data_IF_076708975998
#
_entry.id   IF_076708975998
#
_cell.length_a   1.000
_cell.length_b   1.000
_cell.length_c   1.000
_cell.angle_alpha   90.00
_cell.angle_beta   90.00
_cell.angle_gamma   90.00
#
_symmetry.space_group_name_H-M   'P 1'
#
loop_
_entity.id
_entity.type
_entity.pdbx_description
1 polymer ?
#
# COMPACT_ATOMS: atom_id res chain seq x y z
N UNK A 1 52.97 26.28 -54.39
CA UNK A 1 51.60 26.00 -54.45
C UNK A 1 51.20 24.87 -53.09
N UNK A 2 51.09 25.79 -51.72
CA UNK A 2 51.21 24.56 -50.70
C UNK A 2 49.76 24.12 -50.40
N UNK A 3 49.20 22.82 -50.41
CA UNK A 3 47.93 22.67 -49.90
C UNK A 3 48.09 22.48 -48.37
N UNK A 4 47.28 23.60 -48.17
CA UNK A 4 46.73 23.60 -46.11
C UNK A 4 45.58 22.22 -46.20
N UNK A 5 45.88 21.66 -45.35
CA UNK A 5 45.07 20.24 -44.96
C UNK A 5 44.67 20.77 -43.87
N UNK A 6 43.11 21.02 -43.84
CA UNK A 6 42.56 21.29 -42.53
C UNK A 6 41.94 19.93 -42.38
N UNK A 7 42.16 19.86 -40.85
CA UNK A 7 41.92 18.90 -40.06
C UNK A 7 40.46 19.41 -39.32
N UNK A 8 39.31 18.90 -39.68
CA UNK A 8 38.41 19.44 -39.15
C UNK A 8 37.98 18.18 -37.83
N UNK A 9 39.19 18.73 -36.49
CA UNK A 9 38.90 17.64 -35.27
C UNK A 9 37.53 18.46 -34.90
N UNK A 10 36.58 16.95 -35.16
CA UNK A 10 35.21 16.95 -34.70
C UNK A 10 34.90 16.50 -33.39
N UNK A 11 35.21 17.03 -32.22
CA UNK A 11 35.06 17.16 -31.07
C UNK A 11 33.88 16.60 -30.72
N UNK A 12 33.17 15.23 -31.13
CA UNK A 12 31.87 14.87 -30.68
C UNK A 12 32.26 14.99 -28.80
N UNK A 13 31.24 16.27 -28.43
CA UNK A 13 31.22 15.63 -26.63
C UNK A 13 30.07 15.09 -27.02
N UNK A 14 30.31 13.64 -26.30
CA UNK A 14 29.37 12.85 -24.98
C UNK A 14 29.10 14.00 -24.13
N UNK A 15 27.69 14.51 -24.20
CA UNK A 15 27.29 14.96 -23.25
C UNK A 15 26.45 13.59 -22.82
N UNK A 16 27.20 12.84 -22.01
CA UNK A 16 26.55 12.25 -21.11
C UNK A 16 25.20 12.33 -20.03
N UNK A 17 24.11 12.16 -20.69
CA UNK A 17 22.92 12.89 -20.36
C UNK A 17 23.61 11.98 -18.39
N UNK A 18 24.35 12.23 -17.51
CA UNK A 18 24.34 11.61 -16.21
C UNK A 18 22.18 12.30 -15.70
N UNK A 19 21.15 11.08 -16.04
CA UNK A 19 20.12 11.13 -15.76
C UNK A 19 20.48 10.77 -14.12
N UNK A 20 20.80 11.80 -12.99
CA UNK A 20 20.64 11.69 -12.06
C UNK A 20 19.62 11.16 -11.38
N UNK A 21 19.58 9.20 -11.48
CA UNK A 21 17.97 8.97 -10.40
C UNK A 21 17.45 9.67 -9.61
N UNK A 22 16.34 10.66 -9.67
CA UNK A 22 15.43 11.05 -9.14
C UNK A 22 15.71 10.30 -7.68
N UNK A 23 15.93 10.82 -6.53
CA UNK A 23 16.07 10.23 -4.86
C UNK A 23 14.87 9.56 -5.05
N UNK A 24 15.19 7.94 -4.96
CA UNK A 24 13.96 7.03 -4.92
C UNK A 24 12.88 7.40 -3.55
N UNK A 25 12.39 8.36 -3.73
CA UNK A 25 11.48 9.25 -2.97
C UNK A 25 11.07 7.99 -1.80
N UNK A 26 12.08 7.91 -0.63
CA UNK A 26 11.53 7.04 0.53
C UNK A 26 9.60 7.10 0.81
N UNK A 27 9.31 7.74 0.12
CA UNK A 27 7.55 7.83 0.07
C UNK A 27 7.20 6.42 0.31
N UNK A 28 6.36 6.81 1.38
CA UNK A 28 6.00 4.67 1.79
C UNK A 28 6.34 4.04 2.42
N UNK A 29 7.76 4.81 3.72
CA UNK A 29 8.28 4.06 4.54
C UNK A 29 7.62 4.26 5.19
N UNK A 30 7.65 3.61 6.71
CA UNK A 30 6.63 4.40 7.96
C UNK A 30 7.61 5.47 8.76
N UNK A 31 7.15 6.52 9.04
CA UNK A 31 7.95 7.68 9.94
C UNK A 31 6.80 7.31 11.44
N UNK A 32 7.94 7.86 12.41
CA UNK A 32 7.31 8.19 13.59
C UNK A 32 7.96 9.31 14.55
N UNK A 33 6.93 9.78 15.07
CA UNK A 33 7.19 10.99 16.09
C UNK A 33 8.54 10.30 17.19
N UNK A 34 9.57 11.31 17.61
CA UNK A 34 9.98 11.23 19.14
C UNK A 34 9.29 10.12 20.32
N UNK A 35 7.76 10.09 20.49
CA UNK A 35 7.74 9.33 21.79
C UNK A 35 6.72 7.92 20.62
N UNK A 36 7.41 7.81 19.74
CA UNK A 36 6.98 6.34 18.69
C UNK A 36 5.39 6.24 18.25
N UNK A 37 4.80 7.47 17.96
CA UNK A 37 3.52 7.42 17.33
C UNK A 37 3.83 7.19 15.65
N UNK A 38 3.36 6.38 14.96
CA UNK A 38 3.46 6.49 13.84
C UNK A 38 2.83 7.90 12.77
N UNK A 39 3.47 8.79 12.12
CA UNK A 39 2.57 9.77 11.36
C UNK A 39 2.10 9.22 9.99
N UNK A 40 1.37 10.46 10.46
CA UNK A 40 0.29 10.01 8.81
C UNK A 40 1.10 9.63 7.37
N UNK A 41 1.06 8.49 6.71
CA UNK A 41 1.02 8.30 5.30
C UNK A 41 0.91 9.27 4.47
N UNK A 42 1.81 9.89 3.77
CA UNK A 42 1.83 11.32 3.19
C UNK A 42 1.83 10.27 1.31
N UNK A 43 0.62 11.09 0.73
CA UNK A 43 0.88 10.71 -0.65
C UNK A 43 -0.07 9.44 -1.39
N UNK A 44 -0.53 8.89 -0.53
CA UNK A 44 -0.61 7.29 -0.62
C UNK A 44 -1.86 7.30 -1.74
N UNK A 45 -2.08 8.13 -1.91
CA UNK A 45 -3.20 7.61 -3.33
C UNK A 45 -2.35 7.75 -4.41
N UNK A 46 -0.95 8.45 -4.43
CA UNK A 46 -0.13 8.20 -5.76
C UNK A 46 0.47 6.74 -5.69
N UNK A 47 -0.03 5.81 -4.55
CA UNK A 47 1.27 4.51 -4.66
C UNK A 47 0.43 2.97 -4.99
N UNK A 48 0.32 1.96 -5.54
CA UNK A 48 -0.37 1.08 -6.07
C UNK A 48 -1.54 0.61 -5.28
N UNK A 49 -2.65 1.05 -6.13
CA UNK A 49 -3.61 -0.05 -5.61
C UNK A 49 -4.05 -0.99 -5.98
N UNK A 50 -4.41 -1.78 -4.81
CA UNK A 50 -4.32 -3.04 -4.85
C UNK A 50 -5.53 -3.79 -4.83
N UNK A 51 -6.67 -3.26 -4.56
CA UNK A 51 -7.88 -3.47 -4.00
C UNK A 51 -9.04 -2.67 -3.83
N UNK A 52 -10.51 -2.88 -3.86
CA UNK A 52 -11.52 -2.14 -3.61
C UNK A 52 -12.58 -3.54 -2.87
N UNK A 53 -12.81 -3.05 -1.39
CA UNK A 53 -13.92 -3.83 -1.14
C UNK A 53 -15.40 -2.79 -1.19
N UNK A 54 -16.34 -3.68 -1.06
CA UNK A 54 -17.52 -3.06 -0.91
C UNK A 54 -18.84 -3.79 0.26
N UNK A 55 -19.18 -3.18 1.48
CA UNK A 55 -19.76 -3.99 2.14
C UNK A 55 -19.45 -4.78 2.69
N UNK A 56 -17.83 -5.24 2.88
CA UNK A 56 -17.14 -6.38 3.45
C UNK A 56 -17.11 -6.04 4.96
N UNK A 57 -17.36 -7.37 5.59
CA UNK A 57 -17.65 -7.24 6.89
C UNK A 57 -17.06 -8.37 7.46
N UNK A 58 -16.89 -8.95 8.89
CA UNK A 58 -16.35 -9.49 9.41
C UNK A 58 -17.24 -9.79 10.64
N UNK A 59 -18.74 -9.18 10.99
CA UNK A 59 -19.37 -9.79 11.72
C UNK A 59 -20.80 -10.36 11.17
N UNK A 60 -21.52 -11.20 11.39
CA UNK A 60 -22.56 -11.15 10.83
C UNK A 60 -23.73 -10.71 11.16
N UNK A 61 -24.12 -10.07 10.09
CA UNK A 61 -25.21 -8.78 10.37
C UNK A 61 -25.44 -7.73 8.77
N UNK A 62 -26.42 -6.84 8.53
CA UNK A 62 -26.57 -6.06 7.62
C UNK A 62 -25.66 -4.61 8.40
N UNK A 63 -25.08 -3.77 7.40
CA UNK A 63 -24.31 -2.79 7.72
C UNK A 63 -25.60 -1.86 7.90
N UNK A 64 -25.99 -0.62 8.28
CA UNK A 64 -26.62 0.21 7.98
C UNK A 64 -26.11 0.86 6.93
N UNK A 65 -24.61 1.07 6.68
CA UNK A 65 -24.16 1.96 5.76
C UNK A 65 -22.97 1.20 4.99
N UNK A 66 -23.01 0.97 3.66
CA UNK A 66 -22.32 0.10 2.89
C UNK A 66 -20.85 1.13 2.72
N UNK A 67 -20.22 0.57 2.82
CA UNK A 67 -18.97 1.71 2.81
C UNK A 67 -18.03 1.03 1.64
N UNK A 68 -16.94 1.66 1.09
CA UNK A 68 -15.99 1.11 0.28
C UNK A 68 -14.36 1.22 1.17
N UNK A 69 -13.59 -0.02 1.00
CA UNK A 69 -12.35 0.08 1.62
C UNK A 69 -11.22 -0.23 0.22
N UNK A 70 -10.71 0.76 0.31
CA UNK A 70 -9.26 0.69 -0.90
C UNK A 70 -8.19 0.28 0.04
N UNK A 71 -7.85 -0.47 -0.68
CA UNK A 71 -6.04 -0.67 -0.20
C UNK A 71 -4.96 -0.10 -0.97
N UNK A 72 -4.33 0.60 -0.30
CA UNK A 72 -2.57 1.12 -1.23
C UNK A 72 -1.89 0.38 -0.57
N UNK A 73 -0.85 0.68 -1.36
CA UNK A 73 0.86 -0.09 -0.97
C UNK A 73 2.08 0.54 -1.79
N UNK A 74 3.08 0.87 -1.18
CA UNK A 74 4.21 1.22 -1.82
C UNK A 74 4.78 1.29 -2.85
N UNK A 75 4.79 1.66 -4.15
CA UNK A 75 5.62 1.18 -5.44
C UNK A 75 6.82 -0.20 -5.16
N UNK A 76 7.71 0.61 -4.15
CA UNK A 76 8.97 -0.76 -3.77
C UNK A 76 8.47 -1.55 -3.25
N UNK A 77 7.73 -1.41 -2.01
CA UNK A 77 7.03 -2.67 -1.90
C UNK A 77 6.86 -3.80 -2.93
N UNK A 78 5.15 -2.91 -3.56
CA UNK A 78 4.70 -4.17 -4.46
C UNK A 78 6.02 -4.81 -5.01
N UNK A 79 6.46 -3.61 -5.98
CA UNK A 79 7.60 -4.66 -6.92
C UNK A 79 8.33 -5.38 -5.97
N UNK A 80 9.04 -5.58 -4.81
CA UNK A 80 9.26 -6.66 -3.90
C UNK A 80 8.77 -8.10 -4.03
N UNK A 81 7.35 -7.63 -3.27
CA UNK A 81 6.69 -8.39 -3.26
C UNK A 81 6.03 -9.35 -4.93
N UNK A 82 5.81 -8.43 -5.58
CA UNK A 82 5.76 -9.60 -7.28
C UNK A 82 7.36 -10.31 -7.28
N UNK A 83 8.24 -10.08 -7.02
CA UNK A 83 9.66 -11.05 -7.03
C UNK A 83 9.82 -11.82 -6.30
N UNK A 84 8.85 -11.97 -4.53
CA UNK A 84 9.31 -13.19 -3.94
C UNK A 84 8.18 -13.79 -3.32
N UNK A 85 6.60 -13.31 -3.60
CA UNK A 85 5.53 -13.36 -2.93
C UNK A 85 5.45 -12.97 -1.29
N UNK A 86 6.64 -12.59 -0.60
CA UNK A 86 6.60 -11.93 0.49
C UNK A 86 6.78 -10.20 0.81
N UNK A 87 6.26 -10.04 1.91
CA UNK A 87 6.63 -8.34 1.82
C UNK A 87 7.84 -7.97 2.52
N UNK A 88 8.63 -6.74 1.85
CA UNK A 88 9.46 -6.47 2.59
C UNK A 88 9.52 -5.89 3.65
N UNK A 89 10.68 -6.02 4.74
CA UNK A 89 10.45 -4.84 5.87
C UNK A 89 10.41 -3.56 5.98
N UNK A 90 9.53 -2.79 7.17
CA UNK A 90 9.04 -1.24 6.54
C UNK A 90 8.03 -1.50 5.80
N UNK A 91 7.23 -2.51 4.73
CA UNK A 91 5.75 -2.21 4.56
C UNK A 91 5.52 -1.87 4.71
N UNK A 92 4.00 -0.79 4.07
CA UNK A 92 3.05 0.08 5.14
C UNK A 92 1.71 -0.15 3.78
N UNK A 93 0.74 -0.80 4.50
CA UNK A 93 -0.44 -0.77 3.72
C UNK A 93 -1.65 0.56 4.71
N UNK A 94 -2.34 1.40 3.54
CA UNK A 94 -3.27 1.98 4.15
C UNK A 94 -4.75 1.16 3.16
N UNK A 95 -5.16 1.71 4.42
CA UNK A 95 -7.35 0.85 4.24
C UNK A 95 -8.05 1.78 4.48
N UNK A 96 -8.10 2.93 2.89
CA UNK A 96 -8.76 4.10 3.06
C UNK A 96 -10.74 3.70 3.19
N UNK A 97 -11.12 3.84 3.72
CA UNK A 97 -12.62 4.32 4.11
C UNK A 97 -13.79 5.09 3.51
N UNK A 98 -14.58 4.84 2.89
CA UNK A 98 -15.04 6.03 2.49
C UNK A 98 -16.66 5.30 2.35
N UNK A 99 -17.49 6.48 2.20
CA UNK A 99 -19.12 6.76 1.77
C UNK A 99 -19.53 5.92 1.36
N UNK A 100 -20.53 5.16 0.73
CA UNK A 100 -21.50 5.18 -0.74
C UNK A 100 -22.99 5.47 -0.93
N UNK A 101 -22.73 5.94 -2.49
CA UNK A 101 -24.23 6.45 -2.40
C UNK A 101 -24.75 5.68 -3.33
N UNK A 102 -26.01 5.11 -3.95
CA UNK A 102 -26.38 4.79 -4.49
C UNK A 102 -27.22 5.78 -6.08
N UNK A 103 -27.41 6.90 -5.57
CA UNK A 103 -28.11 8.24 -6.46
C UNK A 103 -27.48 9.25 -6.28
N UNK A 104 -27.01 9.31 -7.68
CA UNK A 104 -26.39 10.58 -8.50
C UNK A 104 -26.01 10.83 -10.07
N UNK A 105 -26.15 11.72 -10.86
CA UNK A 105 -25.55 12.19 -11.81
C UNK A 105 -26.60 10.85 -12.78
N UNK A 106 -25.99 10.38 -13.71
CA UNK A 106 -26.24 9.40 -14.86
C UNK A 106 -26.32 8.13 -13.98
N UNK A 107 -26.44 7.70 -12.56
CA UNK A 107 -26.65 6.21 -11.97
C UNK A 107 -27.85 6.05 -11.98
N UNK A 108 -27.72 5.00 -12.56
CA UNK A 108 -29.07 4.43 -12.48
C UNK A 108 -29.10 2.37 -11.22
N UNK A 109 -27.91 2.48 -11.44
CA UNK A 109 -27.67 0.80 -10.50
C UNK A 109 -26.60 1.21 -10.10
N UNK A 110 -25.84 0.72 -8.71
CA UNK A 110 -24.99 0.52 -8.34
C UNK A 110 -24.66 1.39 -7.55
N UNK A 111 -23.29 1.36 -6.92
CA UNK A 111 -22.47 2.37 -5.98
C UNK A 111 -21.95 2.92 -6.12
N UNK A 112 -21.17 4.25 -6.01
CA UNK A 112 -20.11 5.00 -5.77
C UNK A 112 -19.40 5.57 -4.79
N UNK A 113 -17.98 6.16 -4.31
CA UNK A 113 -17.28 6.24 -3.31
C UNK A 113 -17.70 7.56 -3.22
N UNK A 114 -17.88 8.44 -1.72
CA UNK A 114 -18.60 9.47 -1.25
C UNK A 114 -17.17 9.95 -0.38
N UNK A 115 -17.70 10.70 1.17
CA UNK A 115 -16.52 11.39 1.76
C UNK A 115 -15.29 10.72 2.46
N UNK A 116 -14.52 10.68 2.84
CA UNK A 116 -13.56 10.01 3.52
C UNK A 116 -14.13 9.94 4.89
N UNK A 117 -13.90 8.73 5.05
CA UNK A 117 -14.79 8.46 6.57
C UNK A 117 -13.17 8.23 7.54
N UNK A 118 -12.10 7.81 7.07
CA UNK A 118 -10.99 7.72 7.69
C UNK A 118 -10.44 6.75 7.07
N UNK A 119 -9.02 5.92 7.61
CA UNK A 119 -8.21 5.13 7.51
C UNK A 119 -7.29 4.24 8.23
N UNK A 120 -7.47 3.05 7.58
CA UNK A 120 -6.29 2.37 9.19
C UNK A 120 -5.47 1.97 7.91
N UNK A 121 -3.91 1.82 8.63
CA UNK A 121 -2.40 1.80 8.50
C UNK A 121 -1.55 0.24 9.30
N UNK A 122 -1.45 -0.22 8.06
CA UNK A 122 -0.91 -1.94 8.75
C UNK A 122 0.61 -1.38 8.07
N UNK A 123 1.70 -1.91 9.25
CA UNK A 123 2.70 -1.24 9.43
C UNK A 123 3.66 -2.93 9.64
N UNK A 124 4.67 -3.40 8.52
CA UNK A 124 5.15 -3.82 8.55
C UNK A 124 7.03 -3.28 9.05
N UNK A 125 7.46 -3.64 10.65
CA UNK A 125 8.48 -3.09 11.08
C UNK A 125 9.04 -4.47 11.87
N UNK A 126 10.07 -5.18 11.66
CA UNK A 126 10.65 -6.08 12.36
C UNK A 126 11.47 -5.62 13.21
N UNK A 127 12.05 -4.10 13.25
CA UNK A 127 12.87 -3.80 14.39
C UNK A 127 11.91 -3.14 15.55
N UNK A 128 10.90 -2.25 15.03
CA UNK A 128 10.15 -1.87 16.48
C UNK A 128 8.85 -2.85 17.06
N UNK A 129 8.41 -3.78 16.41
CA UNK A 129 7.10 -4.09 16.53
C UNK A 129 7.81 -5.93 16.88
N UNK A 130 7.26 -6.55 18.60
CA UNK A 130 7.93 -7.92 18.80
C UNK A 130 7.31 -8.89 17.69
N UNK A 131 6.13 -8.45 17.71
CA UNK A 131 5.15 -9.40 16.33
C UNK A 131 5.62 -8.92 14.88
N UNK A 132 6.28 -8.19 14.78
CA UNK A 132 6.40 -7.33 12.80
C UNK A 132 5.53 -6.50 13.12
N UNK A 133 4.43 -6.67 13.11
CA UNK A 133 2.84 -5.97 12.67
C UNK A 133 2.56 -5.07 13.44
N UNK A 134 1.98 -3.69 13.34
CA UNK A 134 1.12 -2.75 13.56
C UNK A 134 0.22 -2.09 13.27
N UNK A 135 -0.62 -2.54 13.58
CA UNK A 135 -1.98 -1.41 12.93
C UNK A 135 -2.29 0.03 14.07
N UNK A 136 -2.43 0.91 12.81
CA UNK A 136 -3.08 2.32 13.54
C UNK A 136 -4.29 2.78 12.95
N UNK A 137 -4.99 3.94 13.85
CA UNK A 137 -6.23 4.17 12.73
C UNK A 137 -6.03 5.70 12.81
N UNK A 138 -6.49 6.28 11.64
CA UNK A 138 -6.05 7.60 11.00
C UNK A 138 -7.64 8.51 11.18
N UNK A 139 -8.03 9.73 10.98
CA UNK A 139 -9.17 10.57 10.60
C UNK A 139 -8.25 11.75 9.88
N UNK A 140 -9.01 12.45 9.26
CA UNK A 140 -9.00 13.86 8.76
C UNK A 140 -7.64 14.57 9.61
N UNK A 141 -8.16 14.85 10.93
CA UNK A 141 -7.80 15.53 11.62
C UNK A 141 -6.33 14.75 12.65
N UNK A 142 -6.40 13.68 12.08
CA UNK A 142 -5.01 12.97 13.12
C UNK A 142 -3.24 13.49 12.58
N UNK A 143 -2.62 14.26 13.37
CA UNK A 143 -1.22 14.10 13.35
C UNK A 143 -0.44 13.30 13.38
N UNK A 144 -0.65 11.94 14.43
CA UNK A 144 -0.03 10.85 14.53
C UNK A 144 -1.23 10.10 15.12
N UNK A 145 -0.67 8.78 15.09
CA UNK A 145 -1.67 7.71 15.82
C UNK A 145 -0.85 6.47 16.75
N UNK A 146 -0.90 6.27 17.88
CA UNK A 146 -0.20 4.96 18.43
C UNK A 146 -1.20 3.84 18.01
N UNK A 147 -0.12 2.68 17.85
CA UNK A 147 -0.55 1.45 17.77
C UNK A 147 -2.04 0.99 18.33
N UNK A 148 -2.40 0.40 17.32
CA UNK A 148 -3.92 -0.25 18.19
C UNK A 148 -3.45 -1.11 19.24
N UNK A 149 -4.07 -1.66 19.90
CA UNK A 149 -3.81 -3.31 20.85
C UNK A 149 -4.15 -4.65 20.19
N UNK A 150 -2.89 -5.38 20.85
CA UNK A 150 -3.04 -6.04 19.69
C UNK A 150 -4.28 -7.63 19.78
N UNK A 151 -5.49 -7.04 20.44
CA UNK A 151 -6.64 -8.02 20.46
C UNK A 151 -7.44 -7.21 19.51
N UNK A 152 -7.34 -5.82 19.03
CA UNK A 152 -8.40 -5.07 18.36
C UNK A 152 -8.14 -5.73 16.42
N UNK A 153 -6.99 -6.23 16.19
CA UNK A 153 -6.86 -6.15 15.01
C UNK A 153 -5.53 -7.51 14.70
N UNK A 154 -4.31 -7.47 15.55
CA UNK A 154 -3.15 -8.02 14.64
C UNK A 154 -3.65 -9.71 15.19
N UNK A 155 -4.34 -10.36 15.82
CA UNK A 155 -5.02 -11.40 16.15
C UNK A 155 -5.81 -11.57 14.86
N UNK A 156 -6.91 -11.22 14.87
CA UNK A 156 -7.61 -11.46 13.40
C UNK A 156 -6.90 -11.84 11.89
N UNK A 157 -6.02 -10.96 11.96
CA UNK A 157 -4.81 -10.84 10.72
C UNK A 157 -3.77 -12.12 10.40
N UNK A 158 -3.22 -12.53 11.92
CA UNK A 158 -2.59 -13.78 12.06
C UNK A 158 -3.67 -14.92 11.57
N UNK A 159 -4.97 -15.03 12.26
CA UNK A 159 -5.83 -16.11 12.00
C UNK A 159 -6.14 -16.48 10.68
N UNK A 160 -6.63 -14.87 9.55
CA UNK A 160 -7.41 -14.88 9.03
C UNK A 160 -6.51 -14.82 7.33
N UNK A 161 -5.65 -13.89 7.39
CA UNK A 161 -4.48 -13.10 6.28
C UNK A 161 -4.12 -14.27 5.90
N UNK A 162 -3.92 -14.63 4.22
CA UNK A 162 -3.79 -15.25 3.89
C UNK A 162 -1.99 -15.18 3.07
N UNK A 163 -1.36 -14.46 3.48
CA UNK A 163 0.22 -13.67 3.73
C UNK A 163 0.69 -12.94 4.78
N UNK A 164 1.52 -13.47 5.17
CA UNK A 164 1.91 -13.11 6.61
C UNK A 164 0.73 -12.74 7.34
N UNK A 165 0.36 -11.12 7.82
CA UNK A 165 -0.83 -10.54 8.16
C UNK A 165 -1.39 -9.78 6.62
N UNK A 166 -1.40 -9.85 6.07
CA UNK A 166 -1.88 -9.07 4.70
C UNK A 166 -3.57 -10.12 3.68
N UNK A 167 -4.14 -9.72 3.57
CA UNK A 167 -5.08 -10.22 3.04
C UNK A 167 -5.25 -10.23 1.56
N UNK A 168 -4.10 -11.23 1.05
CA UNK A 168 -4.15 -11.16 -0.22
C UNK A 168 -5.02 -11.64 -0.44
N UNK A 169 -5.33 -13.01 0.04
CA UNK A 169 -6.90 -13.46 -0.56
C UNK A 169 -7.76 -12.54 -1.31
N UNK A 170 -7.48 -11.13 -1.24
CA UNK A 170 -8.66 -9.84 -1.59
C UNK A 170 -7.62 -9.16 -2.76
N UNK A 171 -7.19 -9.51 -3.00
CA UNK A 171 -5.99 -8.80 -3.91
C UNK A 171 -5.16 -10.15 -5.24
N UNK A 172 -6.24 -9.40 -6.16
CA UNK A 172 -6.53 -10.62 -7.73
C UNK A 172 -5.14 -10.64 -8.17
N UNK A 173 -4.17 -9.25 -8.03
CA UNK A 173 -3.01 -9.27 -8.93
C UNK A 173 -1.92 -9.84 -8.20
N UNK A 174 -2.42 -10.05 -6.86
CA UNK A 174 -0.73 -10.55 -5.74
C UNK A 174 -0.96 -11.80 -5.79
N UNK A 175 -2.61 -12.51 -5.25
CA UNK A 175 -3.03 -13.65 -5.06
C UNK A 175 -2.42 -15.25 -6.08
N UNK A 176 -2.21 -14.67 -7.47
CA UNK A 176 -1.15 -15.91 -8.10
C UNK A 176 0.26 -15.79 -8.35
N UNK A 177 0.60 -14.40 -7.45
CA UNK A 177 2.16 -14.52 -7.28
C UNK A 177 2.99 -15.23 -5.88
N UNK A 178 1.69 -14.85 -5.15
CA UNK A 178 1.98 -15.79 -3.55
C UNK A 178 1.94 -16.99 -3.70
N UNK A 179 0.75 -17.95 -4.52
CA UNK A 179 0.42 -19.01 -5.06
C UNK A 179 1.89 -19.76 -5.56
N UNK A 180 2.52 -18.79 -6.62
CA UNK A 180 3.49 -19.47 -7.29
C UNK A 180 5.11 -19.45 -6.32
N UNK A 181 4.61 -18.34 -5.33
CA UNK A 181 6.00 -19.03 -4.41
C UNK A 181 5.65 -19.14 -3.12
N UNK A 182 4.62 -20.27 -2.78
CA UNK A 182 4.47 -21.05 -1.85
C UNK A 182 4.19 -20.22 -0.63
N UNK A 183 3.88 -19.16 -0.81
CA UNK A 183 3.50 -18.27 0.55
C UNK A 183 2.06 -17.96 1.05
N UNK A 184 0.87 -18.60 0.00
CA UNK A 184 -0.17 -18.45 0.20
C UNK A 184 -0.67 -19.25 1.51
N UNK A 185 -1.17 -19.08 2.28
CA UNK A 185 -2.09 -19.51 3.19
C UNK A 185 -3.45 -20.32 2.66
N UNK A 186 -3.65 -21.48 1.73
CA UNK A 186 -4.95 -21.93 1.45
C UNK A 186 -5.76 -21.65 2.10
N UNK A 187 -5.92 -22.23 3.44
CA UNK A 187 -6.84 -21.82 4.37
C UNK A 187 -7.28 -21.02 4.71
N UNK A 188 -6.79 -19.55 3.97
CA UNK A 188 -7.39 -18.42 4.18
C UNK A 188 -8.62 -18.28 3.23
N UNK A 189 -9.02 -19.34 2.36
CA UNK A 189 -10.19 -19.52 1.08
C UNK A 189 -11.11 -19.28 1.64
N UNK A 190 -10.90 -20.06 2.46
CA UNK A 190 -12.65 -20.95 3.60
C UNK A 190 -12.21 -20.81 5.09
N UNK A 191 -12.47 -19.98 5.45
CA UNK A 191 -12.05 -19.87 7.15
C UNK A 191 -13.32 -20.52 7.94
#
# INVERSE_FOLDING_TARGET
>A
MKRLLLLCLTIVMCLGLLQAAAPESDSGKPEYTSDNQLLPPKNFREWIFLSSGLGMSYSAGSMDHVMFTNVFVPQWAYSKFIKSGKWPDKTVFVVEERGSETKGSINKVGHFQTDLMGYGVEVKDETRFPDKWAYFNFDETSKSAQANPKNACWQCHEDHAAVEHSFVQFYPTLKPVAKKFGTYKESAENP
#
